data_IF_405595206241
#
_entry.id   IF_405595206241
#
_cell.length_a   1.000
_cell.length_b   1.000
_cell.length_c   1.000
_cell.angle_alpha   90.00
_cell.angle_beta   90.00
_cell.angle_gamma   90.00
#
_symmetry.space_group_name_H-M   'P 1'
#
loop_
_entity.id
_entity.type
_entity.pdbx_description
1 polymer ?
#
# COMPACT_ATOMS: atom_id res chain seq x y z
N UNK A 1 46.93 33.33 11.73
CA UNK A 1 45.46 33.33 12.57
C UNK A 1 44.16 33.75 11.94
N UNK A 2 44.32 34.76 10.91
CA UNK A 2 43.33 35.57 10.53
C UNK A 2 42.72 34.37 9.41
N UNK A 3 43.13 33.58 8.61
CA UNK A 3 43.21 32.38 7.74
C UNK A 3 42.76 31.45 8.77
N UNK A 4 43.26 30.60 9.54
CA UNK A 4 42.42 29.50 10.36
C UNK A 4 41.16 29.93 10.66
N UNK A 5 40.63 31.39 11.44
CA UNK A 5 39.44 31.67 11.82
C UNK A 5 38.42 31.69 10.71
N UNK A 6 39.20 31.97 9.31
CA UNK A 6 38.30 32.35 7.96
C UNK A 6 37.72 30.56 8.27
N UNK A 7 38.91 29.81 7.63
CA UNK A 7 38.57 27.89 7.57
C UNK A 7 37.90 27.64 8.93
N UNK A 8 37.79 28.10 9.89
CA UNK A 8 36.32 27.46 10.88
C UNK A 8 35.57 27.91 10.76
N UNK A 9 35.48 29.26 10.80
CA UNK A 9 34.06 29.78 10.43
C UNK A 9 33.56 29.08 8.88
N UNK A 10 34.29 29.02 8.06
CA UNK A 10 33.32 28.06 6.82
C UNK A 10 33.19 26.62 6.72
N UNK A 11 34.05 26.23 7.79
CA UNK A 11 33.52 24.69 8.69
C UNK A 11 32.29 24.72 9.29
N UNK A 12 32.07 25.72 10.27
CA UNK A 12 31.04 25.73 11.10
C UNK A 12 29.94 26.12 10.17
N UNK A 13 30.19 26.66 9.14
CA UNK A 13 29.07 27.15 8.53
C UNK A 13 28.46 25.54 7.35
N UNK A 14 29.86 25.26 6.90
CA UNK A 14 29.34 23.80 6.18
C UNK A 14 28.79 22.93 6.98
N UNK A 15 28.78 22.68 8.76
CA UNK A 15 28.22 21.73 9.33
C UNK A 15 27.10 22.24 10.08
N UNK A 16 26.61 23.66 10.21
CA UNK A 16 25.20 23.88 10.29
C UNK A 16 24.39 23.67 9.60
N UNK A 17 25.18 23.81 8.11
CA UNK A 17 23.92 23.26 6.84
C UNK A 17 24.11 21.92 6.60
N UNK A 18 25.27 21.47 6.97
CA UNK A 18 24.43 19.98 6.70
C UNK A 18 23.97 19.03 8.10
N UNK A 19 23.86 20.14 9.31
CA UNK A 19 23.10 19.73 10.54
C UNK A 19 21.39 20.18 9.71
N UNK A 20 21.27 21.14 9.50
CA UNK A 20 19.84 21.77 8.90
C UNK A 20 19.36 20.82 7.98
N UNK A 21 19.59 20.87 6.75
CA UNK A 21 19.26 19.94 5.66
C UNK A 21 19.28 18.43 6.30
N UNK A 22 19.69 17.80 6.89
CA UNK A 22 19.77 16.30 7.12
C UNK A 22 19.08 15.89 8.56
N UNK A 23 19.17 17.21 9.63
CA UNK A 23 17.98 16.77 10.60
C UNK A 23 16.55 16.45 10.65
N UNK A 24 15.70 17.15 9.58
CA UNK A 24 14.44 16.93 9.08
C UNK A 24 14.30 15.47 9.11
N UNK A 25 15.33 15.09 8.39
CA UNK A 25 15.65 12.93 7.40
C UNK A 25 15.45 12.33 8.92
N UNK A 26 15.64 12.64 9.64
CA UNK A 26 15.85 11.46 10.57
C UNK A 26 14.40 11.54 11.39
N UNK A 27 13.26 12.58 11.14
CA UNK A 27 12.40 12.07 11.92
C UNK A 27 11.64 11.22 10.87
N UNK A 28 11.71 11.23 9.30
CA UNK A 28 11.47 10.43 8.36
C UNK A 28 11.80 8.71 8.38
N UNK A 29 13.18 8.78 9.03
CA UNK A 29 14.00 7.56 9.06
C UNK A 29 13.28 6.94 10.18
N UNK A 30 13.10 7.23 11.35
CA UNK A 30 12.65 6.91 12.64
C UNK A 30 11.12 6.59 12.23
N UNK A 31 10.20 7.57 11.71
CA UNK A 31 8.92 6.92 11.75
C UNK A 31 8.63 6.09 10.19
N UNK A 32 9.30 5.42 9.50
CA UNK A 32 9.43 4.54 8.71
C UNK A 32 10.03 3.24 9.29
N UNK A 33 11.24 3.47 10.67
CA UNK A 33 11.28 2.15 11.08
C UNK A 33 10.29 1.63 12.04
N UNK A 34 9.90 2.70 12.85
CA UNK A 34 8.76 2.13 13.66
C UNK A 34 7.82 2.00 13.69
N UNK A 35 7.34 2.51 12.49
CA UNK A 35 5.98 1.92 11.56
C UNK A 35 6.41 0.53 10.80
N UNK A 36 7.27 0.09 10.14
CA UNK A 36 7.72 -0.98 9.55
C UNK A 36 7.67 -2.22 10.56
N UNK A 37 8.64 -1.78 11.79
CA UNK A 37 8.79 -3.00 12.88
C UNK A 37 7.30 -3.18 13.29
N UNK A 38 6.89 -2.30 13.87
CA UNK A 38 5.43 -2.81 14.51
C UNK A 38 4.44 -3.20 13.69
N UNK A 39 4.20 -3.05 12.37
CA UNK A 39 3.44 -3.58 11.26
C UNK A 39 4.42 -5.41 10.83
N UNK A 40 5.63 -5.55 10.96
CA UNK A 40 6.43 -6.20 10.58
C UNK A 40 5.64 -7.91 11.39
N UNK A 41 5.96 -7.26 13.02
CA UNK A 41 6.29 -8.02 13.76
C UNK A 41 4.85 -8.16 14.69
N UNK A 42 3.74 -7.60 14.51
CA UNK A 42 2.18 -7.68 15.01
C UNK A 42 0.90 -7.64 14.01
N UNK A 43 1.66 -8.01 12.54
CA UNK A 43 0.73 -8.00 11.31
C UNK A 43 1.38 -9.18 10.76
N UNK A 44 2.34 -9.16 10.44
CA UNK A 44 3.06 -10.53 9.52
C UNK A 44 3.85 -11.27 10.66
N UNK A 45 3.89 -11.55 11.81
CA UNK A 45 3.91 -12.16 13.19
C UNK A 45 5.80 -12.58 12.73
N UNK A 46 6.40 -11.45 12.61
CA UNK A 46 7.91 -11.56 12.18
C UNK A 46 8.50 -11.22 13.68
N UNK A 47 9.97 -11.91 13.37
CA UNK A 47 10.66 -11.49 14.77
C UNK A 47 11.29 -10.21 14.62
N UNK A 48 11.49 -9.55 15.44
CA UNK A 48 12.30 -7.69 15.46
C UNK A 48 13.60 -8.31 15.06
N UNK A 49 14.25 -9.34 14.77
CA UNK A 49 16.28 -9.00 14.45
C UNK A 49 15.85 -9.56 12.95
N UNK A 50 14.79 -10.15 12.59
CA UNK A 50 14.53 -10.80 11.06
C UNK A 50 14.40 -9.44 10.61
N UNK A 51 13.48 -8.47 10.99
CA UNK A 51 12.75 -7.18 10.25
C UNK A 51 14.19 -6.53 10.19
N UNK A 52 15.27 -6.13 11.17
CA UNK A 52 16.00 -4.98 11.54
C UNK A 52 17.18 -5.92 10.57
N UNK A 53 17.66 -7.08 10.40
CA UNK A 53 18.39 -7.39 9.34
C UNK A 53 18.08 -7.56 7.77
N UNK A 54 16.69 -7.86 7.46
CA UNK A 54 16.60 -8.09 6.16
C UNK A 54 15.70 -6.89 5.63
N UNK A 55 14.90 -6.05 6.05
CA UNK A 55 13.80 -4.88 6.26
C UNK A 55 14.99 -3.50 6.25
N UNK A 56 15.41 -3.94 7.50
CA UNK A 56 16.19 -1.82 7.63
C UNK A 56 17.73 -2.01 7.37
N UNK A 57 18.03 -2.81 6.89
CA UNK A 57 19.86 -2.78 6.08
C UNK A 57 19.83 -1.76 5.19
N UNK A 58 18.03 -1.46 5.08
CA UNK A 58 18.54 -0.12 3.92
C UNK A 58 19.06 1.48 3.79
N UNK A 59 20.04 1.82 2.75
CA UNK A 59 20.80 3.23 3.44
C UNK A 59 19.92 4.11 4.19
N UNK A 60 20.42 4.44 5.28
CA UNK A 60 19.47 5.48 6.00
C UNK A 60 18.84 4.80 7.20
N UNK A 61 17.90 4.10 6.87
CA UNK A 61 17.35 3.14 7.86
C UNK A 61 18.02 2.38 8.63
N UNK A 62 19.05 1.65 8.16
CA UNK A 62 20.06 1.20 9.42
C UNK A 62 20.97 2.00 10.52
N UNK A 63 20.53 3.54 10.07
CA UNK A 63 21.02 4.10 11.60
C UNK A 63 20.19 4.51 12.53
N UNK A 64 19.14 4.12 12.53
CA UNK A 64 18.15 4.14 13.46
C UNK A 64 17.88 2.56 14.35
N UNK A 65 18.34 2.68 15.51
CA UNK A 65 18.15 2.18 16.70
C UNK A 65 16.31 1.72 16.93
N UNK A 66 16.04 0.55 16.94
CA UNK A 66 14.38 0.33 16.62
C UNK A 66 14.41 -0.90 18.47
N UNK A 67 13.14 -0.68 19.23
CA UNK A 67 12.91 -1.43 20.06
C UNK A 67 11.27 -1.72 20.10
N UNK A 68 10.67 -2.78 20.30
CA UNK A 68 9.50 -3.18 20.38
C UNK A 68 9.07 -3.76 21.46
N UNK A 69 7.80 -3.26 22.00
CA UNK A 69 6.97 -3.25 23.64
C UNK A 69 5.99 -4.36 22.97
N UNK A 70 5.79 -5.33 23.72
CA UNK A 70 4.83 -6.24 23.73
C UNK A 70 3.20 -5.61 24.89
N UNK A 71 3.95 -5.26 25.60
CA UNK A 71 3.41 -4.44 26.97
C UNK A 71 2.08 -3.41 26.11
N UNK A 72 2.10 -2.76 25.18
CA UNK A 72 1.14 -1.72 24.12
C UNK A 72 1.44 -1.78 22.70
N UNK A 73 1.98 -3.45 22.20
CA UNK A 73 2.29 -3.53 21.21
C UNK A 73 2.40 -2.51 19.88
N UNK A 74 3.62 -2.07 20.74
CA UNK A 74 4.49 -1.18 19.91
C UNK A 74 6.01 -0.74 19.29
N UNK A 75 6.15 -0.19 18.43
CA UNK A 75 7.63 -0.26 18.19
C UNK A 75 7.97 1.12 18.78
N UNK A 76 9.07 1.24 18.75
CA UNK A 76 9.74 2.72 19.33
C UNK A 76 11.57 2.89 17.92
N UNK A 77 11.30 3.90 17.21
CA UNK A 77 12.43 4.06 16.98
C UNK A 77 13.74 5.66 16.76
N UNK A 78 14.93 5.82 16.91
CA UNK A 78 15.33 6.91 16.96
C UNK A 78 16.53 6.80 16.02
N UNK A 79 17.04 7.61 15.25
CA UNK A 79 18.10 8.31 14.70
C UNK A 79 19.36 8.43 15.95
N UNK A 80 20.25 7.87 16.49
CA UNK A 80 21.08 8.18 17.19
C UNK A 80 20.90 8.84 18.48
N UNK A 81 19.55 8.30 18.74
CA UNK A 81 18.85 9.14 20.27
C UNK A 81 17.74 10.17 19.93
N UNK A 82 18.05 10.92 18.54
CA UNK A 82 17.54 12.13 18.08
C UNK A 82 16.04 11.54 16.97
N UNK A 83 15.03 12.59 16.96
CA UNK A 83 14.21 12.30 16.44
C UNK A 83 13.05 10.80 17.01
N UNK A 84 12.84 10.62 18.17
CA UNK A 84 11.91 9.42 18.55
C UNK A 84 10.74 9.30 17.51
N UNK A 85 10.27 8.14 17.35
CA UNK A 85 8.38 8.07 16.61
C UNK A 85 8.27 6.81 16.79
N UNK A 86 7.07 6.77 17.30
CA UNK A 86 6.82 5.20 17.82
C UNK A 86 5.32 5.56 17.08
N UNK A 87 5.23 3.52 16.96
CA UNK A 87 4.17 3.13 15.75
C UNK A 87 4.01 2.24 17.06
N UNK A 88 1.81 2.14 16.67
CA UNK A 88 1.26 1.35 17.75
C UNK A 88 0.58 0.38 16.98
N UNK A 89 0.30 -0.52 17.42
CA UNK A 89 -0.46 -1.57 16.70
C UNK A 89 -1.74 -1.57 17.16
N UNK A 90 -2.60 -1.33 16.22
CA UNK A 90 -4.11 -1.19 16.41
C UNK A 90 -4.61 -2.42 15.66
N UNK A 91 -5.57 -3.64 16.79
CA UNK A 91 -6.35 -4.70 15.88
C UNK A 91 -7.53 -4.32 14.96
N UNK A 92 -7.23 -4.79 13.62
CA UNK A 92 -8.16 -4.56 12.59
C UNK A 92 -7.31 -3.37 11.92
N UNK A 93 -6.80 -2.51 12.83
CA UNK A 93 -6.17 -1.43 12.42
C UNK A 93 -4.56 -1.28 11.44
N UNK A 94 -4.01 -1.62 12.09
CA UNK A 94 -2.84 -1.63 11.83
C UNK A 94 -1.83 -1.42 12.66
N UNK A 95 -0.56 -0.83 12.15
CA UNK A 95 -0.01 0.10 12.54
C UNK A 95 0.14 1.45 12.75
N UNK A 96 -0.12 2.02 13.36
CA UNK A 96 -0.45 3.67 13.86
C UNK A 96 0.83 4.34 14.19
N UNK A 97 1.14 5.11 13.11
CA UNK A 97 2.05 5.96 13.36
C UNK A 97 1.64 7.07 14.46
N UNK A 98 2.40 6.89 16.14
CA UNK A 98 1.61 8.12 16.72
C UNK A 98 2.43 9.37 16.66
N UNK A 99 2.06 10.63 17.15
CA UNK A 99 2.15 12.19 17.66
C UNK A 99 1.43 12.80 18.65
N UNK A 100 1.86 13.71 19.00
CA UNK A 100 0.54 14.85 19.91
C UNK A 100 -0.74 14.62 19.82
N UNK A 101 -1.41 14.17 18.81
CA UNK A 101 -3.08 13.91 18.26
C UNK A 101 -3.68 12.87 18.63
N UNK A 102 -2.45 11.93 18.80
CA UNK A 102 -3.02 10.34 19.31
C UNK A 102 -3.75 9.80 20.22
N UNK A 103 -3.56 10.48 21.45
CA UNK A 103 -4.60 10.14 22.67
C UNK A 103 -5.73 10.94 22.30
N UNK A 104 -6.57 12.00 21.20
CA UNK A 104 -7.65 12.16 20.59
C UNK A 104 -8.22 11.30 19.79
N UNK A 105 -7.38 10.11 18.99
CA UNK A 105 -8.63 9.40 18.49
C UNK A 105 -9.16 8.30 18.95
N UNK A 106 -9.81 7.58 18.05
CA UNK A 106 -10.38 6.51 19.15
C UNK A 106 -10.13 5.37 18.06
N UNK A 107 -9.58 4.40 18.69
CA UNK A 107 -8.72 3.08 18.12
C UNK A 107 -9.83 1.58 18.55
N UNK A 108 -10.85 2.15 19.16
CA UNK A 108 -12.01 0.80 19.46
C UNK A 108 -13.12 0.94 18.31
N UNK A 109 -13.11 1.52 16.99
CA UNK A 109 -13.70 0.95 16.36
C UNK A 109 -12.88 -0.18 15.02
N UNK A 110 -13.22 -1.58 15.23
CA UNK A 110 -12.55 -2.44 14.23
C UNK A 110 -13.18 -2.47 13.06
N UNK A 111 -12.75 -3.24 11.82
CA UNK A 111 -13.71 -3.28 10.89
C UNK A 111 -14.73 -4.45 11.42
N UNK A 112 -15.58 -4.89 11.18
CA UNK A 112 -16.27 -6.29 11.23
C UNK A 112 -16.20 -7.26 10.36
N UNK A 113 -15.49 -8.34 10.36
CA UNK A 113 -15.26 -9.45 9.48
C UNK A 113 -15.90 -10.45 9.90
N UNK A 114 -16.49 -10.98 8.61
CA UNK A 114 -16.59 -12.44 8.60
C UNK A 114 -16.21 -13.41 7.74
N UNK A 115 -15.75 -14.71 8.17
CA UNK A 115 -15.40 -15.56 7.67
C UNK A 115 -15.51 -16.90 6.71
N UNK A 116 -15.93 -16.87 5.46
CA UNK A 116 -16.82 -17.50 4.74
C UNK A 116 -16.03 -19.24 5.25
N UNK A 117 -16.92 -19.79 6.01
CA UNK A 117 -16.13 -21.54 6.49
C UNK A 117 -16.48 -22.19 5.29
N UNK A 118 -15.69 -22.20 4.27
CA UNK A 118 -15.94 -23.05 3.30
C UNK A 118 -15.45 -24.48 3.43
N UNK A 119 -15.12 -25.77 3.11
CA UNK A 119 -14.42 -26.84 2.89
C UNK A 119 -13.27 -26.74 1.92
N UNK A 120 -13.55 -25.89 0.46
CA UNK A 120 -12.90 -26.31 -0.55
C UNK A 120 -11.69 -26.19 -0.22
N UNK A 121 -10.18 -26.58 -1.38
CA UNK A 121 -9.30 -25.83 -1.12
C UNK A 121 -9.58 -24.49 -2.10
N UNK A 122 -7.95 -24.40 -2.11
CA UNK A 122 -7.61 -22.96 -2.76
C UNK A 122 -8.32 -23.02 -4.38
N UNK A 123 -8.79 -22.03 -4.84
CA UNK A 123 -8.98 -20.26 -4.29
C UNK A 123 -10.08 -20.80 -3.73
N UNK A 124 -11.00 -21.54 -3.85
CA UNK A 124 -12.37 -20.61 -3.62
C UNK A 124 -12.75 -21.20 -1.99
N UNK A 125 -11.30 -21.44 -1.57
CA UNK A 125 -11.07 -21.65 -0.03
C UNK A 125 -10.04 -22.02 0.86
N UNK A 126 -9.94 -22.42 2.21
CA UNK A 126 -8.67 -22.15 2.61
C UNK A 126 -8.40 -23.42 2.93
N UNK A 127 -9.20 -24.50 3.12
CA UNK A 127 -8.86 -26.22 2.96
C UNK A 127 -7.50 -26.69 2.90
N UNK A 128 -6.43 -26.08 2.51
CA UNK A 128 -5.57 -27.01 1.87
C UNK A 128 -5.58 -26.47 0.13
N UNK A 129 -4.35 -27.60 -0.62
CA UNK A 129 -4.09 -27.10 -1.95
C UNK A 129 -4.56 -28.58 -2.33
N UNK A 130 -5.22 -28.69 -3.77
CA UNK A 130 -4.95 -29.54 -4.59
C UNK A 130 -4.01 -30.63 -4.75
N UNK A 131 -3.74 -31.82 -4.65
CA UNK A 131 -2.57 -32.30 -4.62
C UNK A 131 -2.71 -32.92 -5.88
N UNK A 132 -3.70 -32.91 -6.77
CA UNK A 132 -3.41 -32.95 -8.62
C UNK A 132 -1.92 -32.62 -9.16
N UNK A 133 -1.18 -33.26 -9.85
CA UNK A 133 -1.08 -33.01 -11.25
C UNK A 133 -1.39 -32.77 -12.80
N UNK A 134 -0.88 -31.37 -12.85
CA UNK A 134 -1.35 -31.45 -14.53
C UNK A 134 -0.54 -31.50 -15.45
N UNK A 135 -0.87 -32.79 -16.27
CA UNK A 135 -0.41 -33.32 -17.72
C UNK A 135 0.29 -32.09 -18.51
N UNK A 136 -0.47 -31.06 -18.79
CA UNK A 136 0.02 -29.82 -19.65
C UNK A 136 1.14 -28.69 -18.52
N UNK A 137 1.76 -29.18 -17.74
CA UNK A 137 2.86 -28.34 -17.07
C UNK A 137 3.74 -28.90 -17.20
N UNK A 138 4.52 -28.70 -17.30
CA UNK A 138 6.44 -28.99 -17.81
C UNK A 138 6.90 -28.77 -16.40
N UNK A 139 6.82 -29.38 -14.91
CA UNK A 139 7.74 -29.11 -14.31
C UNK A 139 9.10 -28.80 -14.08
N UNK A 140 9.87 -29.31 -14.82
CA UNK A 140 11.11 -29.55 -14.37
C UNK A 140 11.67 -27.77 -15.04
N UNK A 141 11.23 -27.23 -16.09
CA UNK A 141 10.95 -25.60 -16.88
C UNK A 141 10.44 -24.98 -15.53
N UNK A 142 9.23 -25.69 -14.54
CA UNK A 142 8.68 -24.62 -13.75
C UNK A 142 9.69 -24.62 -12.34
N UNK A 143 10.66 -25.77 -12.18
CA UNK A 143 11.76 -25.69 -10.88
C UNK A 143 12.77 -24.81 -11.38
N UNK A 144 13.18 -24.69 -12.81
CA UNK A 144 14.27 -23.65 -12.99
C UNK A 144 13.90 -22.01 -13.11
N UNK A 145 12.49 -21.87 -12.86
CA UNK A 145 12.01 -20.93 -13.16
C UNK A 145 12.04 -20.76 -11.54
N UNK A 146 11.97 -21.14 -10.67
CA UNK A 146 11.46 -21.04 -9.06
C UNK A 146 13.08 -20.65 -8.43
N UNK A 147 14.00 -21.60 -9.01
CA UNK A 147 15.35 -21.39 -8.66
C UNK A 147 15.96 -20.17 -9.29
N UNK A 148 15.68 -19.67 -10.79
CA UNK A 148 15.92 -18.04 -11.20
C UNK A 148 15.25 -17.23 -9.94
N UNK A 149 14.12 -17.35 -9.50
CA UNK A 149 13.63 -16.47 -9.00
C UNK A 149 14.02 -15.80 -7.40
N UNK A 150 15.22 -17.23 -7.04
CA UNK A 150 15.72 -16.94 -5.62
C UNK A 150 16.69 -17.30 -5.57
N UNK A 151 17.51 -17.28 -6.56
CA UNK A 151 18.92 -17.58 -6.83
C UNK A 151 19.82 -16.19 -6.37
N UNK A 152 19.30 -14.64 -6.87
CA UNK A 152 19.74 -13.41 -6.46
C UNK A 152 19.22 -12.78 -5.51
N UNK A 153 20.65 -13.02 -4.40
CA UNK A 153 20.03 -11.92 -3.21
C UNK A 153 20.16 -10.26 -3.15
N UNK A 154 20.10 -9.62 -4.22
CA UNK A 154 19.87 -8.51 -4.45
C UNK A 154 18.21 -8.26 -4.93
N UNK A 155 17.57 -9.42 -5.67
CA UNK A 155 16.26 -9.53 -5.58
C UNK A 155 15.27 -9.85 -4.35
N UNK A 156 16.08 -10.32 -3.02
CA UNK A 156 15.48 -10.39 -2.01
C UNK A 156 14.11 -11.14 -2.12
N UNK A 157 13.85 -12.28 -2.93
CA UNK A 157 12.51 -13.02 -2.90
C UNK A 157 12.19 -13.68 -1.69
N UNK A 158 11.36 -12.77 -1.56
CA UNK A 158 10.48 -13.83 -0.06
C UNK A 158 9.58 -14.99 -0.47
N UNK A 159 8.99 -14.86 -1.30
CA UNK A 159 7.98 -15.73 -1.92
C UNK A 159 7.40 -15.97 -3.10
N UNK A 160 7.30 -16.80 -3.70
CA UNK A 160 7.05 -17.12 -5.15
C UNK A 160 5.66 -18.38 -5.01
N UNK A 161 4.55 -17.99 -5.88
CA UNK A 161 3.60 -18.79 -6.38
C UNK A 161 3.08 -18.18 -7.59
N UNK A 162 2.80 -20.08 -8.31
CA UNK A 162 1.92 -19.94 -9.85
C UNK A 162 1.17 -20.71 -9.69
N UNK A 163 -0.16 -20.37 -9.57
CA UNK A 163 -1.79 -20.88 -9.54
C UNK A 163 -1.57 -20.46 -11.80
N UNK A 164 -1.95 -22.39 -11.97
CA UNK A 164 -2.57 -22.65 -13.68
C UNK A 164 -4.07 -23.53 -13.07
N UNK A 165 -4.54 -22.89 -14.02
CA UNK A 165 -6.42 -23.64 -13.97
C UNK A 165 -6.63 -23.56 -12.26
N UNK A 166 -6.84 -22.26 -11.36
CA UNK A 166 -7.38 -22.50 -10.51
C UNK A 166 -6.84 -23.23 -8.73
N UNK A 167 -5.67 -23.69 -9.73
CA UNK A 167 -4.56 -24.83 -8.70
C UNK A 167 -3.27 -24.28 -8.78
N UNK A 168 -2.90 -24.21 -7.70
CA UNK A 168 -1.67 -24.25 -7.39
C UNK A 168 -0.49 -24.69 -7.99
N UNK A 169 0.21 -24.61 -8.81
CA UNK A 169 1.54 -25.38 -9.47
C UNK A 169 2.76 -25.29 -8.91
N UNK A 170 2.46 -24.61 -8.51
CA UNK A 170 4.25 -24.06 -7.42
C UNK A 170 4.02 -23.07 -6.47
N UNK A 171 4.65 -22.79 -5.23
CA UNK A 171 5.06 -22.34 -3.94
C UNK A 171 6.28 -22.19 -3.78
N UNK A 172 6.77 -21.27 -2.88
CA UNK A 172 8.37 -21.17 -2.39
C UNK A 172 8.73 -20.49 -1.82
N UNK A 173 9.19 -20.75 -0.52
CA UNK A 173 9.42 -19.24 0.43
C UNK A 173 10.57 -19.48 0.93
N UNK A 174 11.66 -18.22 1.01
CA UNK A 174 12.93 -17.92 1.51
C UNK A 174 12.72 -18.57 3.30
N UNK A 175 14.05 -18.81 3.59
CA UNK A 175 13.91 -19.36 4.98
C UNK A 175 13.27 -18.44 6.18
N UNK A 176 12.51 -18.55 7.21
CA UNK A 176 11.96 -17.78 8.03
C UNK A 176 10.23 -17.29 7.05
N UNK A 177 9.77 -17.64 5.88
CA UNK A 177 8.90 -17.79 5.84
C UNK A 177 8.16 -18.39 5.47
N UNK A 178 7.12 -18.65 5.73
CA UNK A 178 5.97 -19.75 4.91
C UNK A 178 4.47 -19.32 3.91
N UNK A 179 3.66 -20.06 3.89
CA UNK A 179 2.39 -19.84 3.51
C UNK A 179 1.52 -18.85 4.40
N UNK A 180 1.61 -18.84 5.26
CA UNK A 180 1.01 -17.99 6.25
C UNK A 180 1.46 -17.01 6.74
N UNK A 181 2.81 -16.74 6.31
CA UNK A 181 3.03 -15.69 6.38
C UNK A 181 2.77 -13.48 5.48
N UNK A 182 2.07 -12.97 6.20
CA UNK A 182 1.79 -11.76 5.56
C UNK A 182 2.75 -11.14 5.31
N UNK A 183 2.89 -10.48 3.37
CA UNK A 183 3.42 -10.00 2.54
C UNK A 183 2.89 -8.49 2.58
N UNK A 184 3.48 -7.58 2.67
CA UNK A 184 3.41 -6.04 3.00
C UNK A 184 2.91 -5.61 1.20
N UNK A 185 1.95 -5.44 0.64
CA UNK A 185 1.80 -5.15 -0.73
C UNK A 185 2.32 -4.25 -1.83
N UNK A 186 2.73 -3.12 -0.51
CA UNK A 186 3.02 -1.86 -1.00
C UNK A 186 1.79 -1.29 -2.27
N UNK A 187 2.44 -0.66 -3.62
CA UNK A 187 1.51 -0.39 -4.66
C UNK A 187 0.39 -1.61 -5.08
N UNK A 188 0.76 -2.30 -4.85
CA UNK A 188 -0.40 -3.58 -5.11
C UNK A 188 -1.82 -3.19 -4.66
N UNK A 189 -1.25 -2.66 -3.11
CA UNK A 189 -2.46 -1.80 -2.79
C UNK A 189 -3.70 -0.87 -3.41
N UNK A 190 -3.09 -0.15 -4.31
CA UNK A 190 -3.94 0.83 -5.35
C UNK A 190 -4.92 -0.06 -6.08
N UNK A 191 -4.51 -1.12 -6.68
CA UNK A 191 -5.36 -2.29 -7.14
C UNK A 191 -6.66 -2.62 -6.22
N UNK A 192 -6.22 -2.78 -4.99
CA UNK A 192 -7.50 -3.20 -4.78
C UNK A 192 -8.58 -2.07 -4.20
N UNK A 193 -7.95 -0.22 -3.87
CA UNK A 193 -8.74 0.66 -3.75
C UNK A 193 -9.93 0.81 -5.25
N UNK A 194 -8.69 0.38 -6.72
CA UNK A 194 -9.70 0.58 -7.81
C UNK A 194 -10.39 -0.75 -7.92
N UNK A 195 -10.52 -1.52 -7.20
CA UNK A 195 -11.73 -3.13 -6.83
C UNK A 195 -12.75 -2.55 -6.42
N UNK A 196 -12.52 -1.60 -4.98
CA UNK A 196 -13.32 -1.14 -4.26
C UNK A 196 -14.46 0.51 -5.26
N UNK A 197 -14.28 0.73 -5.79
CA UNK A 197 -14.53 2.01 -6.45
C UNK A 197 -14.88 1.06 -7.85
N UNK A 198 -14.80 0.09 -8.76
CA UNK A 198 -15.34 -1.21 -9.39
C UNK A 198 -16.53 -1.87 -8.84
N UNK A 199 -16.75 -2.19 -7.64
CA UNK A 199 -17.62 -2.98 -6.89
C UNK A 199 -18.93 -1.26 -6.18
N UNK A 200 -18.57 -0.41 -6.11
CA UNK A 200 -19.54 0.87 -5.99
C UNK A 200 -20.00 0.80 -7.08
N UNK A 201 -19.27 1.60 -8.59
CA UNK A 201 -19.89 1.23 -9.70
C UNK A 201 -21.00 0.14 -9.96
N UNK A 202 -20.53 -1.09 -9.90
CA UNK A 202 -21.25 -1.77 -9.98
C UNK A 202 -22.73 -2.44 -9.34
N UNK A 203 -22.55 -1.40 -8.09
CA UNK A 203 -23.87 -1.32 -6.86
C UNK A 203 -24.04 -0.09 -7.56
N UNK A 204 -24.29 0.69 -8.44
CA UNK A 204 -24.65 2.02 -8.84
C UNK A 204 -24.74 3.33 -8.09
N UNK A 205 -23.93 2.57 -6.98
CA UNK A 205 -23.60 4.02 -5.69
C UNK A 205 -22.32 5.08 -6.02
N UNK A 206 -21.33 4.83 -7.33
CA UNK A 206 -20.59 5.51 -7.63
C UNK A 206 -19.95 5.82 -9.15
N UNK A 207 -20.20 6.97 -9.91
CA UNK A 207 -20.49 7.49 -11.06
C UNK A 207 -18.37 7.92 -11.36
N UNK A 208 -17.96 7.66 -12.60
CA UNK A 208 -16.86 7.58 -12.53
C UNK A 208 -16.42 9.50 -13.17
N UNK A 209 -17.46 10.01 -13.89
CA UNK A 209 -17.34 10.93 -13.99
C UNK A 209 -18.06 11.99 -12.68
N UNK A 210 -18.29 11.37 -11.88
CA UNK A 210 -18.63 12.17 -10.39
C UNK A 210 -17.50 12.92 -10.53
N UNK A 211 -17.55 14.52 -9.91
CA UNK A 211 -16.88 15.52 -9.48
C UNK A 211 -16.54 15.48 -7.95
N UNK A 212 -15.52 15.10 -7.47
CA UNK A 212 -15.66 15.36 -5.79
C UNK A 212 -15.05 16.71 -5.09
N UNK A 213 -14.65 17.37 -6.54
CA UNK A 213 -14.27 18.40 -5.67
C UNK A 213 -15.44 20.09 -6.30
N UNK A 214 -16.48 19.28 -6.81
CA UNK A 214 -17.35 20.36 -7.47
C UNK A 214 -18.08 21.38 -6.57
N UNK A 215 -18.65 20.66 -4.76
CA UNK A 215 -18.88 21.89 -3.91
C UNK A 215 -18.31 22.37 -2.89
N UNK A 216 -16.73 22.34 -3.09
CA UNK A 216 -15.64 22.84 -2.60
C UNK A 216 -15.31 24.44 -2.83
N UNK A 217 -15.88 25.20 -1.66
CA UNK A 217 -15.77 26.56 -1.46
C UNK A 217 -14.61 27.29 -1.45
N UNK A 218 -13.21 26.56 -1.25
CA UNK A 218 -11.97 27.07 -0.74
C UNK A 218 -11.55 27.08 -2.06
N UNK A 219 -11.94 26.14 -3.36
CA UNK A 219 -11.28 25.53 -4.44
C UNK A 219 -11.83 26.97 -5.26
N UNK A 220 -12.57 27.88 -5.51
CA UNK A 220 -13.48 28.51 -6.51
C UNK A 220 -12.51 27.93 -7.83
N UNK A 221 -13.48 27.34 -8.77
CA UNK A 221 -13.27 26.88 -10.58
C UNK A 221 -11.85 25.98 -10.47
N UNK A 222 -10.70 25.87 -10.19
CA UNK A 222 -9.53 24.48 -10.22
C UNK A 222 -9.56 23.50 -10.13
N UNK A 223 -10.34 22.51 -9.41
CA UNK A 223 -10.45 21.71 -9.56
C UNK A 223 -11.70 20.62 -9.83
N UNK A 224 -12.92 21.76 -10.25
CA UNK A 224 -13.94 21.29 -10.25
C UNK A 224 -14.08 20.65 -11.69
N UNK A 225 -13.08 20.30 -12.17
CA UNK A 225 -13.50 19.33 -13.57
C UNK A 225 -12.63 17.78 -13.52
N UNK A 226 -12.22 17.59 -12.12
CA UNK A 226 -11.44 16.64 -11.86
C UNK A 226 -12.74 15.80 -11.43
N UNK A 227 -12.43 14.43 -11.81
CA UNK A 227 -14.00 13.18 -12.13
C UNK A 227 -12.76 12.04 -11.08
N UNK A 228 -13.57 11.23 -11.05
CA UNK A 228 -12.85 9.87 -10.48
C UNK A 228 -12.02 9.07 -11.80
N UNK A 229 -12.89 8.93 -12.58
CA UNK A 229 -12.24 8.59 -13.64
C UNK A 229 -10.55 9.25 -13.79
N UNK A 230 -10.63 10.75 -13.82
CA UNK A 230 -9.33 11.50 -13.83
C UNK A 230 -8.12 11.08 -12.10
N UNK A 231 -8.72 10.58 -11.16
CA UNK A 231 -8.09 9.84 -10.07
C UNK A 231 -7.63 8.59 -10.57
N UNK A 232 -8.52 7.91 -10.98
CA UNK A 232 -8.44 6.06 -11.12
C UNK A 232 -7.10 6.44 -12.44
N UNK A 233 -7.10 7.15 -13.00
CA UNK A 233 -6.13 7.08 -14.19
C UNK A 233 -4.99 7.82 -13.66
N UNK A 234 -4.77 8.30 -12.43
CA UNK A 234 -3.59 8.80 -12.30
C UNK A 234 -3.36 10.44 -13.27
N UNK A 235 -4.24 11.31 -13.64
CA UNK A 235 -4.29 12.41 -14.92
C UNK A 235 -5.40 13.17 -14.19
N UNK A 236 -4.89 13.53 -12.72
CA UNK A 236 -5.46 14.82 -12.65
C UNK A 236 -4.89 16.12 -12.59
N UNK A 237 -4.07 16.30 -13.00
CA UNK A 237 -3.31 17.59 -13.12
C UNK A 237 -2.73 17.90 -11.67
N UNK A 238 -2.81 17.39 -10.53
CA UNK A 238 -2.37 17.94 -9.39
C UNK A 238 -0.85 17.50 -9.58
N UNK A 239 0.07 18.63 -8.50
CA UNK A 239 1.15 18.50 -8.29
C UNK A 239 1.44 17.16 -7.41
N UNK A 240 2.52 16.62 -7.65
CA UNK A 240 2.87 15.54 -6.88
C UNK A 240 4.29 15.39 -6.57
N UNK A 241 4.87 14.99 -5.86
CA UNK A 241 6.29 14.72 -5.75
C UNK A 241 6.61 13.18 -5.27
N UNK A 242 6.87 11.88 -6.42
CA UNK A 242 7.00 10.57 -5.66
C UNK A 242 7.98 10.32 -5.50
N UNK A 243 8.56 10.61 -4.72
CA UNK A 243 10.00 10.32 -4.05
C UNK A 243 10.24 9.82 -2.93
N UNK A 244 10.89 8.37 -3.13
CA UNK A 244 11.24 8.05 -1.57
C UNK A 244 12.53 7.97 -0.76
N UNK A 245 13.27 8.68 -1.90
CA UNK A 245 15.08 8.40 -1.64
C UNK A 245 15.01 9.73 -0.99
N UNK A 246 13.95 10.83 -0.41
CA UNK A 246 14.63 12.07 -0.35
C UNK A 246 12.96 12.60 0.38
N UNK A 247 13.11 13.68 0.95
CA UNK A 247 11.59 14.78 1.44
C UNK A 247 10.91 14.71 0.10
N UNK A 248 9.99 14.32 0.23
CA UNK A 248 8.86 14.37 -1.04
C UNK A 248 7.56 14.15 -0.12
N UNK A 249 6.44 14.97 -1.06
CA UNK A 249 5.23 14.21 -1.33
C UNK A 249 4.88 13.44 -0.24
N UNK A 250 5.53 12.08 -0.97
CA UNK A 250 5.02 10.72 -0.30
C UNK A 250 5.58 10.42 0.66
N UNK A 251 6.74 10.67 1.11
CA UNK A 251 7.70 10.46 2.33
C UNK A 251 6.87 11.79 3.36
N UNK A 252 6.39 12.65 3.21
CA UNK A 252 6.07 13.33 4.17
C UNK A 252 4.41 12.85 4.38
N UNK A 253 3.88 12.44 3.31
CA UNK A 253 2.35 12.08 3.26
C UNK A 253 2.04 10.96 4.66
N UNK A 254 3.62 9.87 4.34
CA UNK A 254 3.13 8.68 4.78
C UNK A 254 3.89 8.36 6.18
N UNK A 255 4.01 9.39 6.87
CA UNK A 255 5.30 9.35 7.73
C UNK A 255 5.19 10.55 8.95
N UNK A 256 4.38 11.69 8.29
CA UNK A 256 4.49 12.92 8.77
C UNK A 256 3.06 13.40 8.81
N UNK A 257 2.45 13.26 8.21
CA UNK A 257 0.29 13.58 8.53
C UNK A 257 -0.17 12.87 9.02
N UNK A 258 -1.33 13.45 9.86
CA UNK A 258 -1.98 12.64 10.60
C UNK A 258 -3.09 11.75 9.72
N UNK A 259 -3.51 12.99 8.77
CA UNK A 259 -4.86 12.36 8.15
C UNK A 259 -3.95 12.85 6.57
N UNK A 260 -3.88 11.21 5.90
CA UNK A 260 -3.18 10.84 4.75
C UNK A 260 -3.77 11.89 3.50
N UNK A 261 -5.15 11.82 3.56
CA UNK A 261 -6.23 11.78 2.69
C UNK A 261 -6.12 13.58 2.10
N UNK A 262 -5.39 14.31 2.85
CA UNK A 262 -5.53 15.64 2.65
C UNK A 262 -4.33 15.68 1.90
N UNK A 263 -2.90 15.22 1.85
CA UNK A 263 -1.77 15.32 1.57
C UNK A 263 -2.20 15.77 -0.39
N UNK A 264 -2.68 14.92 -1.31
CA UNK A 264 -2.80 15.44 -2.71
C UNK A 264 -4.07 16.27 -2.21
N UNK A 265 -5.18 16.23 -1.67
CA UNK A 265 -6.80 17.09 -1.64
C UNK A 265 -6.36 18.93 -2.18
N UNK A 266 -5.01 19.38 -0.82
CA UNK A 266 -4.42 20.19 -0.50
C UNK A 266 -3.45 20.62 -1.95
N UNK A 267 -3.10 19.79 -2.64
CA UNK A 267 -1.74 19.89 -4.06
C UNK A 267 -2.54 21.00 -4.84
N UNK A 268 -1.66 21.82 -5.49
CA UNK A 268 -2.12 22.83 -6.97
C UNK A 268 -2.20 22.06 -7.75
N UNK A 269 -3.27 22.64 -8.64
CA UNK A 269 -3.30 22.49 -10.21
C UNK A 269 -1.94 22.84 -11.28
N UNK A 270 -1.17 21.95 -11.61
CA UNK A 270 -0.71 22.58 -12.67
C UNK A 270 -0.60 21.96 -13.89
N UNK A 271 -1.73 21.38 -14.50
CA UNK A 271 -2.19 21.01 -15.74
C UNK A 271 -3.62 20.76 -15.52
N UNK A 272 -4.34 20.81 -16.52
CA UNK A 272 -5.95 20.09 -16.57
C UNK A 272 -5.95 18.86 -16.70
N UNK A 273 -6.83 18.30 -15.98
CA UNK A 273 -7.21 16.77 -16.57
C UNK A 273 -6.32 16.31 -17.60
N UNK A 274 -6.07 14.77 -18.18
CA UNK A 274 -5.64 14.61 -19.01
C UNK A 274 -4.46 15.19 -19.68
N UNK A 275 -3.90 16.29 -19.50
CA UNK A 275 -3.12 16.78 -20.14
C UNK A 275 -1.91 15.95 -19.64
N UNK A 276 -1.55 15.86 -18.33
CA UNK A 276 -0.09 14.69 -18.08
C UNK A 276 -0.54 13.43 -16.84
N UNK A 277 -0.05 12.38 -17.15
CA UNK A 277 0.55 11.42 -16.29
C UNK A 277 0.93 11.83 -15.30
N UNK A 278 0.78 11.36 -13.99
CA UNK A 278 1.58 11.78 -12.73
C UNK A 278 1.33 10.46 -11.79
N UNK A 279 1.87 9.97 -11.72
CA UNK A 279 1.84 9.08 -10.90
C UNK A 279 2.02 9.27 -9.43
N UNK A 280 1.15 8.81 -8.63
CA UNK A 280 0.84 9.62 -7.29
C UNK A 280 0.13 8.73 -6.32
N UNK A 281 1.41 8.14 -5.60
CA UNK A 281 0.69 7.43 -3.92
C UNK A 281 -0.54 8.83 -3.11
N UNK A 282 -0.59 9.93 -3.20
CA UNK A 282 -1.44 10.55 -3.23
C UNK A 282 -2.55 10.15 -3.35
N UNK A 283 -3.06 10.64 -4.87
CA UNK A 283 -3.96 10.45 -5.70
C UNK A 283 -4.62 9.18 -4.92
N UNK A 284 -4.01 8.31 -4.54
CA UNK A 284 -4.51 6.90 -4.20
C UNK A 284 -5.33 7.45 -3.12
N UNK A 285 -4.54 7.97 -1.83
CA UNK A 285 -4.87 8.14 -0.87
C UNK A 285 -6.15 8.63 -0.45
N UNK A 286 -6.11 10.14 -1.32
CA UNK A 286 -7.11 11.10 -1.90
C UNK A 286 -8.20 10.54 -2.02
N UNK A 287 -8.21 9.47 -2.83
CA UNK A 287 -9.60 8.51 -2.92
C UNK A 287 -10.01 7.82 -2.00
N UNK A 288 -9.10 7.13 -0.85
CA UNK A 288 -9.55 7.00 0.13
C UNK A 288 -10.14 7.35 0.95
N UNK A 289 -9.79 9.48 1.03
CA UNK A 289 -10.90 9.59 1.78
C UNK A 289 -11.87 10.18 0.78
N UNK A 290 -12.24 10.06 -0.65
CA UNK A 290 -13.66 9.87 -1.13
C UNK A 290 -14.24 8.91 -1.07
N UNK A 291 -13.73 7.77 -0.61
CA UNK A 291 -14.37 6.70 -0.92
C UNK A 291 -15.12 6.71 1.04
N UNK A 292 -14.22 7.17 2.07
CA UNK A 292 -15.05 7.16 3.10
C UNK A 292 -16.12 8.45 3.36
N UNK A 293 -16.32 9.35 2.12
CA UNK A 293 -17.33 10.12 1.89
C UNK A 293 -18.64 9.52 1.54
N UNK A 294 -18.45 8.27 0.72
CA UNK A 294 -19.58 7.50 0.65
C UNK A 294 -20.56 6.66 1.76
N UNK A 295 -20.09 7.03 2.94
CA UNK A 295 -20.64 6.18 4.01
C UNK A 295 -21.36 7.17 5.17
N UNK A 296 -22.28 6.91 5.61
CA UNK A 296 -22.92 7.68 6.38
C UNK A 296 -21.78 8.04 8.37
N UNK A 297 -21.64 6.60 8.22
CA UNK A 297 -20.62 6.54 9.59
C UNK A 297 -19.32 5.76 9.54
N UNK A 298 -18.29 5.72 10.40
CA UNK A 298 -16.98 5.33 10.22
C UNK A 298 -16.98 3.77 10.07
N UNK A 299 -17.76 3.11 10.68
CA UNK A 299 -17.65 2.09 10.89
C UNK A 299 -18.13 1.19 9.42
N UNK A 300 -19.28 1.67 8.49
CA UNK A 300 -19.53 1.16 7.19
C UNK A 300 -18.37 1.33 6.48
N UNK A 301 -18.13 2.61 6.46
CA UNK A 301 -16.69 2.38 5.78
C UNK A 301 -15.12 1.57 5.98
N UNK A 302 -15.21 1.19 7.47
CA UNK A 302 -14.52 0.20 7.94
C UNK A 302 -14.58 -1.07 7.37
N UNK A 303 -16.02 -1.36 7.24
CA UNK A 303 -16.35 -2.58 6.82
C UNK A 303 -16.27 -2.90 5.67
N UNK A 304 -16.45 -1.73 4.31
CA UNK A 304 -16.69 -2.07 3.21
C UNK A 304 -15.69 -3.06 2.48
N UNK A 305 -14.43 -2.88 2.86
CA UNK A 305 -13.43 -3.43 1.87
C UNK A 305 -13.68 -5.19 2.27
N UNK A 306 -14.08 -5.22 3.51
CA UNK A 306 -13.99 -6.24 4.18
C UNK A 306 -15.35 -7.32 3.25
N UNK A 307 -16.21 -6.45 3.92
CA UNK A 307 -17.77 -7.05 3.45
C UNK A 307 -17.74 -7.53 1.97
N UNK A 308 -17.34 -6.99 1.21
CA UNK A 308 -17.77 -6.29 -0.43
C UNK A 308 -16.96 -7.06 -1.26
N UNK A 309 -15.09 -7.35 -0.74
CA UNK A 309 -14.54 -7.95 -1.48
C UNK A 309 -13.60 -8.96 -0.40
N UNK A 310 -12.82 -8.35 0.23
CA UNK A 310 -12.18 -9.97 1.03
C UNK A 310 -12.28 -10.72 1.59
N UNK A 311 -13.20 -10.59 2.31
CA UNK A 311 -13.80 -12.05 2.94
C UNK A 311 -14.70 -12.41 2.39
N UNK A 312 -15.34 -11.97 1.26
CA UNK A 312 -16.09 -12.82 0.06
C UNK A 312 -15.36 -13.59 -0.80
N UNK A 313 -14.26 -12.99 -1.29
CA UNK A 313 -13.02 -13.53 -1.72
C UNK A 313 -12.25 -14.47 -1.41
N UNK A 314 -12.53 -14.52 0.39
CA UNK A 314 -11.74 -15.61 1.60
C UNK A 314 -10.41 -15.00 1.16
N UNK A 315 -10.10 -13.81 1.26
CA UNK A 315 -8.46 -13.40 1.54
C UNK A 315 -8.61 -13.33 3.12
N UNK A 316 -8.81 -13.84 3.67
CA UNK A 316 -8.99 -13.86 5.25
C UNK A 316 -7.89 -13.50 6.01
N UNK A 317 -6.36 -13.89 5.20
CA UNK A 317 -5.53 -13.04 5.84
C UNK A 317 -4.81 -11.41 5.70
N UNK A 318 -5.75 -10.82 4.93
CA UNK A 318 -5.81 -9.46 4.45
C UNK A 318 -6.12 -8.64 5.78
N UNK A 319 -5.20 -7.46 5.93
CA UNK A 319 -5.50 -6.41 7.00
C UNK A 319 -4.85 -5.14 6.03
N UNK A 320 -5.84 -3.99 5.72
CA UNK A 320 -5.78 -2.90 5.54
C UNK A 320 -5.20 -1.87 6.98
N UNK A 321 -4.34 -1.55 6.56
CA UNK A 321 -4.10 -0.38 7.77
C UNK A 321 -4.43 1.12 7.26
N UNK A 322 -4.88 1.79 8.44
CA UNK A 322 -5.17 3.18 8.43
C UNK A 322 -4.42 4.09 9.21
N UNK A 323 -4.57 5.61 8.89
CA UNK A 323 -3.69 6.63 8.97
C UNK A 323 -3.92 6.96 10.43
N UNK A 324 -3.90 7.97 11.04
CA UNK A 324 -4.16 8.51 12.15
C UNK A 324 -5.77 9.11 12.50
N UNK A 325 -6.07 9.12 11.52
CA UNK A 325 -7.64 9.69 11.29
C UNK A 325 -8.51 8.37 11.08
N UNK A 326 -7.80 6.83 10.62
CA UNK A 326 -8.44 5.95 10.60
C UNK A 326 -8.98 5.87 9.26
N UNK A 327 -8.68 6.54 8.41
CA UNK A 327 -8.31 6.31 6.94
C UNK A 327 -7.42 5.14 6.03
N UNK A 328 -7.76 4.63 5.43
CA UNK A 328 -6.97 3.64 5.33
C UNK A 328 -5.79 4.20 4.19
N UNK A 329 -4.98 3.41 4.60
CA UNK A 329 -3.69 3.81 3.41
C UNK A 329 -3.51 3.14 2.29
N UNK A 330 -4.37 3.24 1.35
CA UNK A 330 -4.37 2.41 0.43
C UNK A 330 -3.93 2.22 -0.70
N UNK A 331 -2.75 3.40 -0.77
CA UNK A 331 -1.82 3.40 -1.45
C UNK A 331 -0.72 2.33 -1.51
N UNK A 332 -0.45 1.88 -0.22
CA UNK A 332 0.87 0.90 -0.04
C UNK A 332 0.31 -0.33 1.21
N UNK A 333 -0.55 0.20 2.07
CA UNK A 333 -0.41 -0.80 3.39
C UNK A 333 -1.60 -1.50 3.35
N UNK A 334 -1.11 -2.61 2.57
CA UNK A 334 -2.51 -4.16 2.50
C UNK A 334 -1.05 -5.21 2.80
N UNK A 335 -1.81 -5.78 3.81
CA UNK A 335 -0.75 -7.22 4.12
C UNK A 335 -1.67 -8.37 3.62
N UNK A 336 -1.32 -9.26 3.63
CA UNK A 336 -1.51 -10.57 2.99
C UNK A 336 -1.11 -11.62 2.17
N UNK A 337 -1.13 -12.94 3.26
CA UNK A 337 -0.56 -14.45 2.09
C UNK A 337 -0.30 -14.02 1.08
N UNK A 338 0.76 -14.81 0.52
CA UNK A 338 0.82 -14.62 -0.66
C UNK A 338 -0.52 -15.61 -1.59
N UNK A 339 -0.68 -16.63 -1.05
CA UNK A 339 -2.23 -16.70 -1.51
C UNK A 339 -3.52 -15.95 -1.44
N UNK A 340 -3.45 -14.98 -0.71
CA UNK A 340 -4.34 -14.23 -0.27
C UNK A 340 -4.34 -13.66 -1.61
N UNK A 341 -3.03 -12.98 -2.18
CA UNK A 341 -2.56 -11.73 -3.63
C UNK A 341 -3.26 -12.33 -4.26
N UNK A 342 -2.92 -13.96 -4.41
CA UNK A 342 -3.34 -14.41 -5.75
C UNK A 342 -4.91 -15.05 -5.77
N UNK A 343 -5.42 -14.84 -4.74
CA UNK A 343 -7.12 -14.88 -4.97
C UNK A 343 -7.30 -13.56 -5.55
N UNK A 344 -6.70 -12.25 -5.33
CA UNK A 344 -7.11 -11.36 -5.81
C UNK A 344 -6.71 -11.47 -7.38
N UNK A 345 -5.36 -11.75 -7.54
CA UNK A 345 -5.63 -12.23 -8.89
C UNK A 345 -5.88 -13.18 -9.62
N UNK A 346 -6.58 -14.06 -9.62
CA UNK A 346 -7.64 -15.03 -9.79
C UNK A 346 -9.15 -14.72 -10.49
N UNK A 347 -9.31 -12.99 -9.06
CA UNK A 347 -10.76 -12.27 -9.65
C UNK A 347 -10.72 -11.67 -10.51
N UNK A 348 -9.32 -11.19 -10.97
CA UNK A 348 -9.68 -10.54 -12.11
C UNK A 348 -9.32 -11.18 -13.69
N UNK A 349 -8.83 -12.52 -13.55
CA UNK A 349 -8.75 -13.67 -14.03
C UNK A 349 -10.18 -14.29 -14.75
N UNK A 350 -10.97 -14.09 -13.74
CA UNK A 350 -12.41 -14.58 -14.19
C UNK A 350 -13.11 -13.18 -14.37
N UNK A 351 -12.60 -12.14 -14.40
CA UNK A 351 -13.21 -10.80 -14.73
C UNK A 351 -14.17 -10.54 -13.68
N UNK A 352 -13.83 -10.91 -12.27
CA UNK A 352 -15.10 -9.92 -11.22
C UNK A 352 -15.95 -10.78 -10.39
N UNK A 353 -15.80 -12.10 -11.54
CA UNK A 353 -16.52 -13.61 -10.55
C UNK A 353 -15.99 -14.46 -10.23
N UNK A 354 -16.54 -14.79 -8.60
CA UNK A 354 -15.88 -15.46 -7.77
C UNK A 354 -16.73 -16.85 -7.45
N UNK A 355 -16.61 -17.56 -7.76
CA UNK A 355 -17.64 -19.10 -7.74
C UNK A 355 -18.67 -18.77 -7.91
N UNK A 356 -19.28 -18.22 -9.07
CA UNK A 356 -20.90 -18.05 -9.77
C UNK A 356 -21.23 -16.31 -9.15
N UNK A 357 -20.54 -16.27 -8.09
CA UNK A 357 -20.65 -14.49 -7.23
C UNK A 357 -20.32 -13.25 -8.29
N UNK A 358 -20.70 -12.47 -8.60
CA UNK A 358 -20.34 -11.44 -9.13
C UNK A 358 -19.98 -10.15 -8.35
N UNK A 359 -18.83 -10.15 -8.12
CA UNK A 359 -18.31 -8.73 -7.27
C UNK A 359 -18.31 -7.62 -7.94
N UNK A 360 -17.76 -7.72 -9.26
CA UNK A 360 -17.77 -6.46 -10.00
C UNK A 360 -17.87 -6.37 -11.56
N UNK A 361 -18.39 -6.01 -12.28
CA UNK A 361 -18.77 -5.75 -13.67
C UNK A 361 -17.50 -6.66 -15.00
N UNK A 362 -17.73 -7.39 -15.36
CA UNK A 362 -16.27 -7.54 -16.38
C UNK A 362 -16.30 -6.46 -17.07
N UNK A 363 -17.17 -5.46 -17.59
CA UNK A 363 -16.44 -4.32 -17.90
C UNK A 363 -15.39 -3.58 -17.53
N UNK A 364 -15.07 -3.83 -16.00
CA UNK A 364 -14.23 -3.06 -14.88
C UNK A 364 -13.09 -3.55 -15.31
N UNK A 365 -12.72 -5.01 -16.03
CA UNK A 365 -11.53 -5.60 -16.26
C UNK A 365 -10.56 -4.56 -17.49
N UNK A 366 -11.27 -4.74 -18.64
CA UNK A 366 -11.43 -3.87 -19.74
C UNK A 366 -11.12 -2.51 -19.15
N UNK A 367 -11.74 -1.45 -18.36
CA UNK A 367 -11.55 -0.51 -17.91
C UNK A 367 -10.38 -0.39 -17.09
N UNK A 368 -9.72 -1.18 -16.23
CA UNK A 368 -8.40 -0.81 -15.32
C UNK A 368 -7.56 -1.40 -16.45
N UNK A 369 -7.66 -2.04 -17.50
CA UNK A 369 -6.63 -2.06 -18.38
C UNK A 369 -6.35 -1.71 -19.67
N UNK A 370 -7.47 -0.79 -19.52
CA UNK A 370 -7.16 0.27 -20.82
C UNK A 370 -6.10 1.15 -20.52
N UNK A 371 -5.28 1.15 -21.60
CA UNK A 371 -4.12 2.23 -21.69
C UNK A 371 -4.78 3.46 -21.14
N UNK A 372 -3.76 4.26 -20.28
CA UNK A 372 -4.27 5.55 -19.84
C UNK A 372 -3.05 6.34 -20.82
N UNK A 373 -3.70 7.84 -21.08
CA UNK A 373 -3.30 8.49 -21.88
C UNK A 373 -2.32 9.61 -21.42
N UNK A 374 -0.92 9.36 -21.91
CA UNK A 374 0.41 9.92 -21.92
C UNK A 374 0.82 9.03 -20.82
N UNK A 375 0.27 7.81 -20.62
CA UNK A 375 1.26 6.82 -19.56
C UNK A 375 2.40 6.12 -20.31
N UNK A 376 2.52 6.54 -21.72
CA UNK A 376 3.29 5.58 -22.79
C UNK A 376 2.60 4.12 -23.07
N UNK A 377 1.55 3.53 -22.45
CA UNK A 377 0.96 2.61 -22.46
C UNK A 377 1.11 1.24 -21.32
N UNK A 378 2.28 1.93 -20.62
CA UNK A 378 2.58 1.03 -19.09
C UNK A 378 1.46 1.33 -17.97
N UNK A 379 0.96 1.61 -18.16
CA UNK A 379 -0.52 2.16 -16.93
C UNK A 379 -2.13 2.31 -17.12
N UNK A 380 -2.94 1.73 -16.70
CA UNK A 380 -3.92 1.63 -16.74
C UNK A 380 -4.83 2.13 -15.72
N UNK A 381 -5.69 2.20 -15.21
CA UNK A 381 -6.54 2.80 -14.08
C UNK A 381 -6.24 2.35 -12.84
N UNK A 382 -5.22 2.58 -11.79
CA UNK A 382 -4.64 1.67 -10.60
C UNK A 382 -4.18 0.55 -11.06
N UNK A 383 -3.72 0.26 -12.18
CA UNK A 383 -3.30 -1.10 -12.52
C UNK A 383 -1.84 -0.94 -13.46
N UNK A 384 -0.99 -1.56 -13.88
CA UNK A 384 0.34 -1.39 -14.51
C UNK A 384 -0.22 -2.40 -15.49
N UNK A 385 0.17 -2.57 -16.63
CA UNK A 385 -0.23 -3.07 -17.53
C UNK A 385 0.87 -4.56 -18.09
N UNK A 386 1.75 -4.35 -17.76
CA UNK A 386 2.83 -5.21 -18.68
C UNK A 386 2.85 -5.23 -20.07
N UNK A 387 2.25 -4.32 -20.95
CA UNK A 387 2.35 -4.55 -22.21
C UNK A 387 3.57 -4.16 -23.13
N UNK A 388 3.46 -4.95 -23.92
CA UNK A 388 4.67 -4.67 -25.17
C UNK A 388 5.82 -4.93 -24.28
N UNK A 389 6.10 -6.13 -23.28
CA UNK A 389 7.41 -6.34 -22.83
C UNK A 389 7.69 -5.71 -21.80
N UNK A 390 6.93 -4.10 -21.68
CA UNK A 390 7.67 -3.33 -20.22
C UNK A 390 7.02 -3.96 -19.48
N UNK A 391 7.91 -4.13 -18.32
CA UNK A 391 7.61 -4.47 -16.72
C UNK A 391 7.84 -3.65 -15.88
N UNK A 392 6.77 -2.50 -15.32
CA UNK A 392 7.56 -1.93 -13.69
C UNK A 392 9.05 -1.85 -13.16
#
# INVERSE_FOLDING_TARGET
MRKLKLLLGIALVGIIAAIYFNYPKLNLISGYASKSMASSVFIADREPVDVILNDHEMPLIKLSDCEVSTEDNSATASVYGLMPRKAVFKEGLGAVLTNDEYEKHNFDIIPNRFFVKDTLPFPFGNNGVKDTILANVDYDKLEVAFENAFKDPEQRTRSLLVVHKNQIIGERYIRGFTEDTKILGWSMTKSILATLYGILKYQGEMKMDYKPFGNEIRMKNLKSNITIDHLLRMQSGLAWEENYFKISDVTRMLFLDSDMTLAQRNKNVIAAPTEIWNYSSGTTNLLSGILREQFETHQEYLDFPYQELIDKIGMNSMLLETDLMGNYILSSYAWATTRDWAKFGLLYLNKGDWNGERIFSESWVDYVSTPTVNSDGVYGAHFWLNANGKYP
#
